data_IF_162336493129
#
_entry.id   IF_162336493129
#
_cell.length_a   1.000
_cell.length_b   1.000
_cell.length_c   1.000
_cell.angle_alpha   90.00
_cell.angle_beta   90.00
_cell.angle_gamma   90.00
#
_symmetry.space_group_name_H-M   'P 1'
#
loop_
_entity.id
_entity.type
_entity.pdbx_description
1 polymer ?
#
# COMPACT_ATOMS: atom_id res chain seq x y z
N UNK A 1 17.33 -2.60 -16.55
CA UNK A 1 16.75 -1.59 -17.32
C UNK A 1 17.23 -0.64 -16.11
N UNK A 2 17.38 0.53 -15.60
CA UNK A 2 17.80 1.21 -14.34
C UNK A 2 16.52 2.16 -13.72
N UNK A 3 16.55 1.62 -12.54
CA UNK A 3 15.06 2.17 -11.78
C UNK A 3 15.43 3.46 -11.70
N UNK A 4 15.99 4.49 -12.03
CA UNK A 4 16.24 5.93 -12.48
C UNK A 4 14.95 6.12 -13.29
N UNK A 5 14.16 6.14 -13.78
CA UNK A 5 12.61 5.85 -15.11
C UNK A 5 11.44 5.87 -13.68
N UNK A 6 11.75 5.13 -12.58
CA UNK A 6 10.52 5.06 -11.36
C UNK A 6 10.60 6.62 -11.06
N UNK A 7 9.89 7.21 -10.97
CA UNK A 7 9.43 8.41 -9.64
C UNK A 7 9.87 8.02 -8.59
N UNK A 8 11.01 8.40 -8.05
CA UNK A 8 11.13 8.51 -6.72
C UNK A 8 10.70 9.50 -6.18
N UNK A 9 9.27 9.06 -5.18
CA UNK A 9 9.07 10.51 -4.58
C UNK A 9 10.09 10.94 -3.65
N UNK A 10 11.06 11.61 -4.30
CA UNK A 10 11.96 12.25 -3.07
C UNK A 10 11.76 12.82 -1.83
N UNK A 11 11.53 11.84 -0.89
CA UNK A 11 11.09 12.71 0.82
C UNK A 11 12.20 13.27 0.84
N UNK A 12 12.47 14.75 0.92
CA UNK A 12 13.18 15.70 1.39
C UNK A 12 13.12 15.82 2.39
N UNK A 13 13.64 14.87 3.36
CA UNK A 13 13.99 14.86 4.72
C UNK A 13 15.55 14.39 5.07
N UNK A 14 15.63 15.23 6.14
CA UNK A 14 17.68 14.85 6.88
C UNK A 14 17.72 13.50 7.56
N UNK A 15 18.43 12.71 6.84
CA UNK A 15 18.73 11.55 7.27
C UNK A 15 17.98 10.02 6.89
N UNK A 16 18.05 9.64 5.59
CA UNK A 16 17.89 8.01 5.65
C UNK A 16 16.35 7.73 5.10
N UNK A 17 15.74 8.29 4.93
CA UNK A 17 13.87 8.33 5.17
C UNK A 17 13.80 7.70 3.47
N UNK A 18 13.91 6.98 2.91
CA UNK A 18 13.71 6.82 1.76
C UNK A 18 11.92 5.75 2.00
N UNK A 19 11.01 6.58 1.12
CA UNK A 19 9.85 5.57 0.99
C UNK A 19 9.38 6.08 -0.56
N UNK A 20 9.75 4.57 -0.95
CA UNK A 20 9.34 4.14 -2.09
C UNK A 20 7.73 3.44 -2.78
N UNK A 21 6.96 4.57 -3.13
CA UNK A 21 5.54 4.44 -4.05
C UNK A 21 5.92 3.58 -5.03
N UNK A 22 5.59 2.45 -5.05
CA UNK A 22 5.71 1.90 -6.00
C UNK A 22 3.97 2.17 -6.67
N UNK A 23 4.10 2.68 -8.22
CA UNK A 23 3.28 3.01 -8.86
C UNK A 23 2.82 1.99 -9.85
N UNK A 24 1.13 1.57 -9.78
CA UNK A 24 0.69 0.94 -10.62
C UNK A 24 0.82 0.63 -11.85
N UNK A 25 1.12 2.50 -12.13
CA UNK A 25 0.33 2.70 -13.63
C UNK A 25 0.87 2.48 -14.81
N UNK A 26 2.52 2.57 -14.45
CA UNK A 26 4.11 2.15 -14.99
C UNK A 26 4.37 0.85 -15.16
N UNK A 27 3.86 0.17 -14.18
CA UNK A 27 4.16 -1.28 -14.00
C UNK A 27 4.48 -2.42 -15.03
N UNK A 28 2.59 -2.33 -15.32
CA UNK A 28 2.26 -3.51 -16.39
C UNK A 28 2.78 -3.22 -18.17
N UNK A 29 3.24 -1.96 -18.10
CA UNK A 29 4.21 -1.39 -19.40
C UNK A 29 5.66 -2.19 -19.22
N UNK A 30 6.36 -2.34 -18.23
CA UNK A 30 7.64 -2.98 -17.79
C UNK A 30 7.71 -4.88 -17.88
N UNK A 31 6.63 -4.99 -17.28
CA UNK A 31 6.24 -6.40 -16.95
C UNK A 31 4.94 -6.93 -17.31
N UNK A 32 4.45 -7.32 -18.46
CA UNK A 32 3.59 -7.35 -19.20
C UNK A 32 3.04 -9.02 -18.45
N UNK A 33 3.96 -9.94 -17.76
CA UNK A 33 3.69 -11.64 -17.15
C UNK A 33 3.64 -11.18 -16.20
N UNK A 34 3.52 -10.29 -15.39
CA UNK A 34 3.37 -9.93 -13.77
C UNK A 34 2.08 -10.26 -13.25
N UNK A 35 1.43 -11.10 -12.92
CA UNK A 35 0.03 -11.54 -12.95
C UNK A 35 -0.55 -10.95 -11.64
N UNK A 36 0.09 -11.15 -10.42
CA UNK A 36 -0.23 -10.16 -8.92
C UNK A 36 0.85 -9.46 -8.84
N UNK A 37 -0.05 -8.69 -7.69
CA UNK A 37 0.42 -7.61 -7.10
C UNK A 37 1.77 -7.76 -6.18
N UNK A 38 1.49 -9.06 -5.18
CA UNK A 38 2.77 -9.72 -4.53
C UNK A 38 3.57 -10.05 -5.39
N UNK A 39 3.96 -10.27 -6.58
CA UNK A 39 4.89 -10.71 -7.67
C UNK A 39 5.49 -9.31 -8.10
N UNK A 40 4.71 -8.38 -8.42
CA UNK A 40 5.16 -7.01 -7.95
C UNK A 40 5.86 -6.28 -7.13
N UNK A 41 5.43 -6.39 -5.41
CA UNK A 41 5.81 -5.87 -4.06
C UNK A 41 7.18 -6.57 -4.60
N UNK A 42 7.59 -7.95 -4.74
CA UNK A 42 8.80 -8.96 -4.93
C UNK A 42 10.15 -8.15 -5.77
N UNK A 43 9.28 -8.48 -6.88
CA UNK A 43 10.70 -8.03 -7.92
C UNK A 43 11.22 -6.62 -7.63
N UNK A 44 9.91 -5.84 -7.66
CA UNK A 44 10.52 -4.44 -6.97
C UNK A 44 11.52 -4.33 -6.35
N UNK A 45 11.58 -4.44 -5.02
CA UNK A 45 11.74 -4.62 -3.91
C UNK A 45 13.17 -5.08 -3.98
N UNK A 46 13.30 -6.12 -4.61
CA UNK A 46 14.49 -6.82 -4.91
C UNK A 46 15.75 -5.90 -5.92
N UNK A 47 14.86 -5.08 -6.64
CA UNK A 47 15.98 -4.17 -7.95
C UNK A 47 16.29 -3.31 -6.69
N UNK A 48 15.74 -2.83 -5.84
CA UNK A 48 15.70 -1.29 -5.03
C UNK A 48 16.59 -1.88 -4.23
N UNK A 49 16.71 -2.80 -3.34
CA UNK A 49 17.30 -3.28 -2.75
C UNK A 49 18.92 -3.72 -2.93
N UNK A 50 18.90 -3.83 -4.57
CA UNK A 50 20.31 -4.13 -4.83
C UNK A 50 20.72 -2.60 -5.30
N UNK A 51 20.14 -1.26 -5.90
CA UNK A 51 20.43 0.28 -5.81
C UNK A 51 20.72 1.04 -4.73
N UNK A 52 19.87 0.93 -3.83
CA UNK A 52 19.62 1.72 -2.59
C UNK A 52 19.82 0.88 -1.33
N UNK A 53 21.63 1.17 -1.06
CA UNK A 53 21.72 0.22 0.44
C UNK A 53 21.47 1.51 1.79
N UNK A 54 21.16 2.80 1.57
CA UNK A 54 20.63 3.81 2.21
C UNK A 54 18.86 3.28 2.73
N UNK A 55 18.39 2.40 1.50
CA UNK A 55 16.39 2.22 2.11
C UNK A 55 16.59 1.62 3.64
N UNK A 56 15.50 2.46 4.56
CA UNK A 56 15.14 1.70 5.63
C UNK A 56 13.74 1.69 5.72
N UNK A 57 12.80 2.33 4.74
CA UNK A 57 11.53 1.39 4.79
C UNK A 57 10.68 1.44 3.17
N UNK A 58 9.88 0.95 3.25
CA UNK A 58 9.13 0.85 1.77
C UNK A 58 7.83 0.92 2.09
N UNK A 59 6.78 1.51 1.81
CA UNK A 59 5.19 1.58 1.47
C UNK A 59 4.95 1.00 0.21
N UNK A 60 4.38 -0.09 0.46
CA UNK A 60 3.15 -1.05 -0.58
C UNK A 60 2.33 -0.16 -0.66
N UNK A 61 1.38 -0.01 -2.03
CA UNK A 61 0.20 0.62 -2.01
C UNK A 61 -1.06 -0.08 -1.61
N UNK A 62 -1.02 -1.08 -1.37
CA UNK A 62 -1.54 -2.52 -0.47
C UNK A 62 -0.81 -3.39 0.23
N UNK A 63 -1.66 -4.07 0.83
CA UNK A 63 -1.35 -5.37 1.77
C UNK A 63 -0.60 -6.27 1.09
N UNK A 64 -1.15 -6.97 -0.40
CA UNK A 64 -0.84 -7.83 -1.14
C UNK A 64 0.88 -7.47 -2.07
N UNK A 65 0.73 -6.02 -2.18
CA UNK A 65 1.99 -5.37 -2.75
C UNK A 65 3.24 -5.71 -1.32
N UNK A 66 3.08 -5.27 0.21
CA UNK A 66 3.48 -5.10 1.07
C UNK A 66 3.93 -6.45 1.42
N UNK A 67 3.20 -7.37 1.22
CA UNK A 67 3.82 -9.14 1.33
C UNK A 67 4.53 -9.26 0.48
N UNK A 68 4.35 -9.46 -0.42
CA UNK A 68 6.00 -9.55 -1.71
C UNK A 68 6.86 -8.48 -1.01
N UNK A 69 7.21 -7.49 -1.11
CA UNK A 69 8.09 -6.86 0.07
C UNK A 69 8.44 -7.17 1.18
N UNK A 70 7.85 -8.23 1.93
CA UNK A 70 8.30 -8.44 3.16
C UNK A 70 9.00 -9.76 2.63
N UNK A 71 9.03 -10.31 2.17
CA UNK A 71 9.58 -11.71 1.14
C UNK A 71 10.44 -11.17 0.65
N UNK A 72 10.75 -10.28 -0.64
CA UNK A 72 12.21 -9.96 -0.79
C UNK A 72 12.92 -9.54 0.29
N UNK A 73 12.66 -8.86 1.36
CA UNK A 73 13.46 -8.18 2.05
C UNK A 73 14.21 -9.31 2.96
N UNK A 74 12.85 -10.38 3.61
CA UNK A 74 13.82 -11.41 3.88
C UNK A 74 14.69 -12.89 3.36
N UNK A 75 13.91 -12.73 2.14
CA UNK A 75 15.28 -13.26 1.06
C UNK A 75 16.47 -12.64 1.18
N UNK A 76 16.54 -11.37 1.32
CA UNK A 76 17.04 -10.47 0.77
C UNK A 76 18.39 -10.69 2.50
N UNK A 77 18.18 -11.43 3.38
CA UNK A 77 18.68 -11.65 4.65
C UNK A 77 18.96 -10.08 5.43
N UNK A 78 17.60 -9.35 4.80
CA UNK A 78 17.32 -8.00 5.94
C UNK A 78 16.37 -8.63 7.06
N UNK A 79 16.38 -7.84 8.37
CA UNK A 79 15.44 -7.80 9.34
C UNK A 79 14.28 -6.97 8.85
N UNK A 80 12.95 -7.54 9.29
CA UNK A 80 11.71 -6.32 9.17
C UNK A 80 11.49 -6.49 11.05
N UNK A 81 11.57 -5.14 11.56
CA UNK A 81 11.18 -3.58 10.88
C UNK A 81 13.18 -3.32 10.99
N UNK A 82 13.75 -3.76 11.40
CA UNK A 82 15.00 -3.49 11.99
C UNK A 82 16.02 -2.95 10.96
N UNK A 83 16.06 -3.64 9.93
CA UNK A 83 16.82 -3.07 8.83
C UNK A 83 15.87 -2.01 7.89
N UNK A 84 14.90 -2.98 7.43
CA UNK A 84 13.86 -2.07 6.81
C UNK A 84 12.50 -1.97 7.18
N UNK A 85 11.69 -0.84 7.81
CA UNK A 85 10.13 -0.83 7.85
C UNK A 85 9.65 -1.43 6.56
N UNK A 86 8.18 -1.67 6.84
CA UNK A 86 7.30 -2.21 5.53
C UNK A 86 5.89 -1.79 5.95
N UNK A 87 5.29 -1.36 5.35
CA UNK A 87 4.04 -0.39 5.32
C UNK A 87 2.83 -1.37 4.70
N UNK A 88 1.68 -1.33 4.91
CA UNK A 88 0.77 -1.79 3.69
C UNK A 88 -0.20 -0.73 3.56
N UNK A 89 -1.41 -0.91 3.09
CA UNK A 89 -2.49 -0.65 2.94
C UNK A 89 -3.48 -1.25 2.76
N UNK A 90 -5.21 -1.12 3.43
CA UNK A 90 -6.22 -2.48 2.91
C UNK A 90 -6.65 -2.75 4.64
N UNK A 91 -5.63 -2.81 5.46
CA UNK A 91 -6.13 -3.55 6.50
C UNK A 91 -6.79 -5.07 6.42
N UNK A 92 -5.95 -5.60 5.69
CA UNK A 92 -6.92 -7.00 5.23
C UNK A 92 -6.49 -7.99 6.76
N UNK A 93 -7.24 -8.82 6.68
CA UNK A 93 -6.91 -9.84 7.79
C UNK A 93 -6.21 -10.32 8.08
N UNK A 94 -5.34 -10.95 6.81
CA UNK A 94 -3.77 -11.53 6.49
C UNK A 94 -3.00 -10.30 7.25
N UNK A 95 -3.01 -9.09 7.15
CA UNK A 95 -2.05 -8.31 7.82
C UNK A 95 -1.91 -8.29 9.32
N UNK A 96 -2.79 -9.00 9.90
CA UNK A 96 -3.10 -8.96 11.12
C UNK A 96 -2.34 -10.44 11.79
N UNK A 97 -1.86 -11.19 11.23
CA UNK A 97 -1.87 -12.69 11.48
C UNK A 97 -0.20 -12.28 11.96
N UNK A 98 0.18 -12.79 13.09
CA UNK A 98 0.99 -13.24 14.27
C UNK A 98 2.07 -12.90 13.61
N UNK A 99 2.38 -13.72 12.84
CA UNK A 99 3.57 -14.00 11.54
C UNK A 99 4.01 -13.05 10.45
N UNK A 100 2.98 -12.35 10.09
CA UNK A 100 2.97 -11.24 9.41
C UNK A 100 3.21 -10.20 10.24
N UNK A 101 1.95 -9.68 11.06
CA UNK A 101 2.06 -8.57 11.67
C UNK A 101 2.54 -7.11 11.05
N UNK A 102 1.91 -7.08 9.84
CA UNK A 102 1.48 -5.98 9.08
C UNK A 102 1.52 -4.51 9.92
N UNK A 103 2.24 -3.81 9.95
CA UNK A 103 1.86 -2.11 9.90
C UNK A 103 0.98 -1.95 8.85
N UNK A 104 -0.24 -1.25 8.76
CA UNK A 104 -1.12 -0.80 7.67
C UNK A 104 -2.34 0.39 7.70
N UNK A 105 -2.31 0.76 6.49
CA UNK A 105 -3.10 1.98 6.43
C UNK A 105 -4.53 1.28 6.32
N UNK A 106 -5.97 1.58 7.37
CA UNK A 106 -7.33 1.44 7.32
C UNK A 106 -7.84 2.79 6.81
N UNK A 107 -8.17 2.15 5.99
CA UNK A 107 -9.01 3.58 5.11
C UNK A 107 -11.04 2.55 4.87
N UNK A 108 -11.50 1.86 5.89
CA UNK A 108 -12.73 0.87 6.14
C UNK A 108 -13.50 0.34 5.11
N UNK A 109 -12.27 -0.08 3.96
CA UNK A 109 -13.28 -1.12 3.02
C UNK A 109 -14.58 -1.42 3.40
N UNK A 110 -14.68 -2.06 4.39
CA UNK A 110 -15.55 -3.09 4.08
C UNK A 110 -17.35 -1.99 4.61
N UNK A 111 -17.03 -0.76 5.63
CA UNK A 111 -17.75 0.24 5.66
C UNK A 111 -18.24 1.08 4.51
N UNK A 112 -17.24 1.61 4.00
CA UNK A 112 -17.82 1.96 2.17
C UNK A 112 -18.55 0.88 1.38
N UNK A 113 -17.73 -0.14 1.39
CA UNK A 113 -19.36 -0.80 0.70
C UNK A 113 -20.49 -1.15 1.42
N UNK A 114 -20.45 -1.32 2.81
CA UNK A 114 -22.04 -0.50 3.23
C UNK A 114 -22.70 0.12 3.03
N UNK A 115 -21.85 1.37 3.13
CA UNK A 115 -22.57 3.04 3.23
C UNK A 115 -22.94 2.87 1.55
N UNK A 116 -22.07 2.65 0.47
CA UNK A 116 -22.23 2.74 -0.79
C UNK A 116 -23.69 1.73 -1.44
N UNK A 117 -23.81 0.36 -0.57
CA UNK A 117 -25.15 -0.12 -0.55
C UNK A 117 -26.42 0.43 -0.26
N UNK A 118 -26.32 1.38 1.09
CA UNK A 118 -26.98 1.90 1.32
C UNK A 118 -27.69 2.85 0.41
N UNK A 119 -26.38 4.22 0.15
CA UNK A 119 -26.82 5.08 -0.99
C UNK A 119 -27.91 4.47 -2.17
N UNK A 120 -27.09 3.72 -2.64
CA UNK A 120 -27.90 3.08 -3.88
C UNK A 120 -29.00 2.91 -3.33
N UNK A 121 -29.56 1.73 -2.35
CA UNK A 121 -30.65 1.56 -1.93
C UNK A 121 -31.67 2.48 -1.84
N UNK A 122 -31.17 3.43 -1.39
CA UNK A 122 -32.11 4.95 -0.86
C UNK A 122 -32.33 5.73 -1.90
N UNK A 123 -31.47 5.43 -2.98
CA UNK A 123 -31.68 6.01 -4.29
C UNK A 123 -32.95 5.22 -5.55
N UNK A 124 -32.57 4.27 -5.56
CA UNK A 124 -33.54 3.38 -6.17
C UNK A 124 -35.07 3.72 -5.47
N UNK A 125 -35.03 3.37 -4.35
CA UNK A 125 -36.19 3.81 -3.36
C UNK A 125 -37.28 5.02 -3.75
N UNK A 126 -36.36 6.55 -3.53
CA UNK A 126 -36.43 7.26 -3.98
C UNK A 126 -37.19 7.78 -5.50
N UNK A 127 -36.64 7.22 -6.54
CA UNK A 127 -36.89 7.21 -8.11
C UNK A 127 -38.07 5.78 -7.88
N UNK A 128 -38.50 4.99 -7.29
CA UNK A 128 -39.91 4.23 -7.20
C UNK A 128 -40.99 4.90 -6.87
N UNK A 129 -40.44 6.09 -5.92
CA UNK A 129 -41.76 7.14 -5.26
C UNK A 129 -41.97 8.30 -6.19
N UNK A 130 -40.68 8.85 -6.86
CA UNK A 130 -41.10 9.91 -7.46
C UNK A 130 -42.47 9.29 -8.49
N UNK A 131 -42.92 9.81 -8.71
CA UNK A 131 -44.43 9.95 -9.60
C UNK A 131 -43.61 10.68 -11.29
N UNK A 132 -43.00 11.36 -10.62
CA UNK A 132 -42.59 12.42 -12.11
C UNK A 132 -41.33 12.02 -13.09
N UNK A 133 -40.74 11.81 -12.00
CA UNK A 133 -39.17 11.20 -12.91
C UNK A 133 -38.58 12.25 -12.60
N UNK A 134 -38.81 13.27 -12.61
CA UNK A 134 -38.39 14.93 -12.71
C UNK A 134 -37.14 15.45 -11.37
N UNK A 135 -37.33 14.53 -10.09
CA UNK A 135 -36.62 14.93 -8.81
C UNK A 135 -35.00 14.91 -9.31
N UNK A 136 -34.28 15.60 -8.58
CA UNK A 136 -32.20 15.97 -9.13
C UNK A 136 -32.32 14.61 -7.99
N UNK A 137 -31.40 13.54 -8.13
CA UNK A 137 -30.84 12.80 -7.66
C UNK A 137 -30.04 13.21 -6.60
N UNK A 138 -30.22 13.30 -5.19
CA UNK A 138 -29.51 13.94 -4.35
C UNK A 138 -28.48 13.14 -4.24
N UNK A 139 -26.85 14.25 -4.56
CA UNK A 139 -25.55 13.85 -3.84
C UNK A 139 -25.54 13.51 -2.57
N UNK A 140 -24.73 12.75 -2.87
CA UNK A 140 -24.30 12.29 -1.17
C UNK A 140 -22.35 12.15 -1.28
N UNK A 141 -21.94 12.77 -0.10
CA UNK A 141 -20.88 12.66 0.46
C UNK A 141 -20.44 12.35 1.43
N UNK A 142 -19.69 10.70 1.44
CA UNK A 142 -18.98 10.58 3.01
C UNK A 142 -17.82 10.53 2.65
N UNK A 143 -17.50 11.17 3.82
CA UNK A 143 -15.92 10.98 3.98
C UNK A 143 -15.65 10.21 4.98
N UNK A 144 -13.82 9.54 5.17
CA UNK A 144 -13.42 8.27 6.00
C UNK A 144 -11.90 8.71 6.31
N UNK A 145 -11.92 9.31 7.69
CA UNK A 145 -10.48 9.70 7.89
C UNK A 145 -9.12 8.61 7.61
N UNK A 146 -8.54 8.45 7.18
CA UNK A 146 -8.01 6.66 7.32
C UNK A 146 -7.18 6.74 8.61
N UNK A 147 -6.95 5.67 9.11
CA UNK A 147 -6.44 5.08 10.39
C UNK A 147 -4.91 4.45 9.88
N UNK A 148 -3.95 4.77 10.87
CA UNK A 148 -2.71 4.11 10.79
C UNK A 148 -2.86 2.48 11.67
N UNK A 149 -2.67 1.85 11.23
CA UNK A 149 -2.82 0.46 12.40
C UNK A 149 -1.12 -0.03 12.67
N UNK A 150 -0.70 0.52 13.78
CA UNK A 150 0.99 0.35 14.05
C UNK A 150 1.35 -1.42 14.13
N UNK A 151 1.77 -1.81 13.71
CA UNK A 151 2.20 -3.19 14.07
C UNK A 151 3.48 -3.39 14.18
N UNK A 152 3.74 -4.99 13.98
CA UNK A 152 5.34 -5.30 14.43
C UNK A 152 6.42 -4.72 13.03
N UNK A 153 5.60 -4.65 11.53
CA UNK A 153 6.31 -4.30 10.61
C UNK A 153 7.38 -3.22 10.76
N UNK A 154 7.29 -2.05 11.18
CA UNK A 154 7.98 -1.30 11.55
C UNK A 154 8.80 -0.30 12.54
N UNK A 155 9.50 0.43 12.39
CA UNK A 155 10.69 0.75 13.98
C UNK A 155 10.98 1.94 12.93
N UNK A 156 12.12 2.67 14.26
CA UNK A 156 13.17 3.72 14.10
C UNK A 156 13.82 2.93 12.90
N UNK A 157 13.75 4.26 12.17
CA UNK A 157 15.52 4.04 10.83
C UNK A 157 16.43 3.67 11.48
N UNK A 158 17.36 2.73 10.65
CA UNK A 158 18.70 2.59 11.37
C UNK A 158 19.49 3.80 10.86
N UNK A 159 20.35 3.94 11.87
CA UNK A 159 21.64 4.83 11.66
C UNK A 159 22.70 4.21 10.65
N UNK A 160 22.93 3.10 10.18
CA UNK A 160 24.10 2.58 9.81
C UNK A 160 23.69 1.88 8.18
N UNK A 161 24.28 1.90 7.38
CA UNK A 161 24.28 1.49 6.06
C UNK A 161 23.98 0.20 6.30
N UNK A 162 22.76 -0.60 5.32
CA UNK A 162 23.23 -2.05 4.80
C UNK A 162 24.63 -2.68 4.42
N UNK A 163 25.31 -3.48 4.76
CA UNK A 163 26.91 -3.65 4.61
C UNK A 163 26.26 -4.61 3.26
N UNK A 164 27.44 -4.64 1.88
CA UNK A 164 27.88 -5.70 0.83
C UNK A 164 27.92 -6.92 1.71
N UNK A 165 26.82 -7.73 1.45
CA UNK A 165 27.11 -9.50 1.59
C UNK A 165 27.06 -9.90 0.61
#
# INVERSE_FOLDING_TARGET
MPVSQFQQVACHQPAGFCIVQLDRINFQQFFPSMDSEYKMGYYLTKELLREDKNLTAIVGMNDMIAFGIMDAVLESKLRIPADISVVGCDNTVYSSFRSISLTTIDHYVPLKGRDACDIILRKIQSLRESQDGNEPLSTYHVEYEPKLIVRRSTSYARTEKLKNK
#
